data_IF_886579636540
#
_entry.id   IF_886579636540
#
_cell.length_a   1.000
_cell.length_b   1.000
_cell.length_c   1.000
_cell.angle_alpha   90.00
_cell.angle_beta   90.00
_cell.angle_gamma   90.00
#
_symmetry.space_group_name_H-M   'P 1'
#
loop_
_entity.id
_entity.type
_entity.pdbx_description
1 polymer ?
#
# COMPACT_ATOMS: atom_id res chain seq x y z
N UNK A 1 4.74 2.60 37.43
CA UNK A 1 3.74 3.07 37.09
C UNK A 1 4.20 3.17 35.74
N UNK A 2 4.96 3.37 35.85
CA UNK A 2 5.56 3.96 33.89
C UNK A 2 5.44 2.63 33.08
N UNK A 3 6.02 1.47 33.26
CA UNK A 3 5.84 0.34 32.36
C UNK A 3 4.95 -0.19 31.52
N UNK A 4 3.44 -0.20 31.93
CA UNK A 4 2.38 -0.25 31.10
C UNK A 4 2.07 0.86 30.17
N UNK A 5 2.08 2.00 30.77
CA UNK A 5 1.77 3.28 29.88
C UNK A 5 3.19 3.48 28.23
N UNK A 6 4.27 2.79 29.09
CA UNK A 6 5.40 2.79 27.63
C UNK A 6 5.21 1.74 26.80
N UNK A 7 4.76 0.80 27.54
CA UNK A 7 4.39 -0.42 26.41
C UNK A 7 3.02 -0.60 25.42
N UNK A 8 2.41 0.29 26.14
CA UNK A 8 1.13 0.41 25.15
C UNK A 8 1.52 1.52 23.95
N UNK A 9 2.21 2.80 24.29
CA UNK A 9 2.47 3.56 23.48
C UNK A 9 3.43 3.32 22.60
N UNK A 10 4.19 2.26 22.77
CA UNK A 10 5.24 1.64 21.88
C UNK A 10 4.51 0.46 20.69
N UNK A 11 3.29 -0.01 21.55
CA UNK A 11 2.63 -0.99 20.99
C UNK A 11 1.59 0.25 19.67
N UNK A 12 1.20 1.21 19.78
CA UNK A 12 0.60 1.84 18.93
C UNK A 12 1.38 2.39 17.85
N UNK A 13 2.75 3.20 18.50
CA UNK A 13 3.86 3.41 17.58
C UNK A 13 4.01 2.77 16.76
N UNK A 14 4.17 1.38 16.79
CA UNK A 14 4.70 -0.26 16.22
C UNK A 14 3.40 -0.09 15.00
N UNK A 15 2.11 -0.29 15.61
CA UNK A 15 1.00 -0.68 14.84
C UNK A 15 1.19 0.67 13.51
N UNK A 16 1.03 1.46 13.91
CA UNK A 16 1.18 2.96 12.64
C UNK A 16 2.19 2.85 12.03
N UNK A 17 3.41 2.60 12.18
CA UNK A 17 4.61 2.95 11.49
C UNK A 17 5.06 1.41 10.82
N UNK A 18 4.84 -0.01 11.67
CA UNK A 18 5.54 -1.00 11.08
C UNK A 18 4.82 -1.52 9.86
N UNK A 19 3.76 -1.44 9.24
CA UNK A 19 3.48 -1.45 8.01
C UNK A 19 3.77 -1.23 6.88
N UNK A 20 4.18 0.56 6.87
CA UNK A 20 4.58 1.18 6.16
C UNK A 20 5.90 1.13 5.74
N UNK A 21 6.54 0.31 7.15
CA UNK A 21 8.34 0.33 7.04
C UNK A 21 8.52 -0.81 6.65
N UNK A 22 7.53 -2.05 6.87
CA UNK A 22 7.78 -3.50 6.19
C UNK A 22 7.36 -3.09 4.39
N UNK A 23 6.29 -2.11 3.82
CA UNK A 23 6.09 -2.01 2.33
C UNK A 23 6.96 -1.29 1.95
N UNK A 24 7.59 -0.66 2.42
CA UNK A 24 8.96 0.46 1.49
C UNK A 24 10.16 -0.79 2.01
N UNK A 25 10.38 -1.14 2.35
CA UNK A 25 11.61 -2.25 2.61
C UNK A 25 11.73 -3.27 1.71
N UNK A 26 10.09 -4.27 1.54
CA UNK A 26 10.02 -4.93 0.43
C UNK A 26 10.25 -4.06 -1.17
N UNK A 27 9.56 -2.96 -0.82
CA UNK A 27 10.01 -1.99 -2.14
C UNK A 27 11.65 -1.68 -3.12
N UNK A 28 12.05 -1.62 -1.64
CA UNK A 28 13.55 -1.19 -1.67
C UNK A 28 14.15 -2.18 -2.23
N UNK A 29 14.31 -3.85 -1.73
CA UNK A 29 14.91 -4.94 -1.91
C UNK A 29 14.00 -5.25 -3.54
N UNK A 30 12.84 -4.59 -3.79
CA UNK A 30 12.53 -5.24 -5.42
C UNK A 30 13.66 -4.41 -6.82
N UNK A 31 13.83 -3.06 -6.18
CA UNK A 31 15.06 -2.44 -6.57
C UNK A 31 15.95 -2.58 -6.60
N UNK A 32 16.61 -3.54 -5.47
CA UNK A 32 17.94 -3.68 -5.11
C UNK A 32 18.17 -5.04 -6.39
N UNK A 33 17.15 -6.07 -6.08
CA UNK A 33 16.91 -7.33 -7.00
C UNK A 33 17.73 -6.79 -8.36
N UNK A 34 15.85 -6.18 -8.70
CA UNK A 34 16.10 -5.64 -10.07
C UNK A 34 17.30 -5.16 -10.69
N UNK A 35 18.04 -4.40 -10.16
CA UNK A 35 19.94 -3.87 -10.73
C UNK A 35 21.13 -5.28 -10.12
N UNK A 36 20.88 -6.49 -9.49
CA UNK A 36 21.79 -7.38 -9.93
C UNK A 36 21.45 -8.34 -10.97
N UNK A 37 20.30 -8.21 -11.35
CA UNK A 37 19.49 -9.34 -12.67
C UNK A 37 20.06 -10.62 -12.78
N UNK A 38 20.43 -11.12 -13.66
CA UNK A 38 20.57 -12.26 -14.18
C UNK A 38 19.33 -13.41 -14.26
N UNK A 39 18.21 -13.54 -13.52
CA UNK A 39 16.82 -14.34 -13.34
C UNK A 39 15.88 -13.60 -13.53
N UNK A 40 14.79 -14.18 -14.51
CA UNK A 40 13.67 -13.64 -13.95
C UNK A 40 12.93 -13.21 -13.28
N UNK A 41 13.47 -13.67 -11.95
CA UNK A 41 12.93 -13.21 -10.60
C UNK A 41 13.37 -12.14 -10.03
N UNK A 42 14.94 -12.21 -10.16
CA UNK A 42 15.65 -10.73 -10.29
C UNK A 42 15.41 -9.93 -11.18
N UNK A 43 14.86 -10.04 -12.40
CA UNK A 43 14.79 -9.34 -13.10
C UNK A 43 13.28 -8.10 -13.30
N UNK A 44 12.63 -9.20 -12.86
CA UNK A 44 10.69 -8.70 -12.60
C UNK A 44 10.30 -9.41 -11.29
N UNK A 45 11.01 -8.67 -9.85
CA UNK A 45 10.70 -8.41 -8.50
C UNK A 45 9.07 -8.48 -8.32
N UNK A 46 8.40 -7.98 -8.98
CA UNK A 46 7.12 -7.34 -8.89
C UNK A 46 5.91 -8.55 -8.44
N UNK A 47 6.54 -9.80 -9.06
CA UNK A 47 5.44 -10.87 -9.30
C UNK A 47 5.40 -11.76 -7.86
N UNK A 48 6.73 -11.36 -7.41
CA UNK A 48 6.49 -12.13 -5.96
C UNK A 48 6.58 -11.51 -4.73
N UNK A 49 7.60 -10.09 -5.08
CA UNK A 49 7.15 -8.68 -4.02
C UNK A 49 5.62 -8.24 -4.03
N UNK A 50 4.75 -7.98 -5.16
CA UNK A 50 3.83 -7.73 -4.60
C UNK A 50 2.53 -8.98 -3.86
N UNK A 51 2.74 -9.90 -4.60
CA UNK A 51 2.08 -10.80 -3.12
C UNK A 51 3.02 -10.66 -1.80
N UNK A 52 4.01 -10.32 -1.89
CA UNK A 52 4.76 -10.98 -0.45
C UNK A 52 4.31 -8.95 0.66
N UNK A 53 4.04 -7.88 0.14
CA UNK A 53 3.62 -6.56 -0.13
C UNK A 53 1.88 -6.82 0.50
N UNK A 54 1.23 -7.48 0.06
CA UNK A 54 -0.06 -7.86 0.14
C UNK A 54 -0.27 -8.52 1.57
N UNK A 55 0.55 -9.83 1.67
CA UNK A 55 0.60 -10.76 2.60
C UNK A 55 0.89 -10.28 4.13
N UNK A 56 2.24 -9.11 4.07
CA UNK A 56 2.73 -8.98 4.94
C UNK A 56 2.45 -8.02 5.29
N UNK A 57 1.80 -6.67 4.58
CA UNK A 57 1.09 -5.83 5.29
C UNK A 57 -0.28 -6.14 5.41
N UNK A 58 -0.93 -6.67 4.71
CA UNK A 58 -2.47 -6.98 5.29
C UNK A 58 -2.71 -7.96 6.46
N UNK A 59 -1.38 -8.87 7.00
CA UNK A 59 -1.21 -9.63 7.86
C UNK A 59 -1.20 -8.77 9.52
N UNK A 60 -0.48 -7.55 9.22
CA UNK A 60 -0.38 -6.57 9.98
C UNK A 60 -1.41 -6.10 10.69
N UNK A 61 -1.67 -5.33 9.20
CA UNK A 61 -3.29 -4.28 9.16
C UNK A 61 -3.89 -4.97 9.90
N UNK A 62 -4.37 -6.74 9.78
CA UNK A 62 -5.08 -6.94 10.18
C UNK A 62 -4.88 -7.62 11.98
N UNK A 63 -4.02 -7.56 12.31
CA UNK A 63 -2.83 -8.14 13.62
C UNK A 63 -3.52 -6.65 14.15
N UNK A 64 -2.83 -5.70 13.40
CA UNK A 64 -3.07 -4.25 14.35
C UNK A 64 -4.15 -4.13 14.31
N UNK A 65 -5.46 -4.17 13.94
CA UNK A 65 -6.93 -4.13 13.04
C UNK A 65 -7.58 -2.95 14.73
N UNK A 66 -7.55 -3.40 15.56
CA UNK A 66 -8.00 -3.12 16.96
C UNK A 66 -7.26 -1.91 17.69
N UNK A 67 -6.35 -1.11 17.18
CA UNK A 67 -5.24 -0.39 17.73
C UNK A 67 -5.74 0.54 16.85
N UNK A 68 -5.93 0.76 15.21
CA UNK A 68 -6.97 1.58 14.97
C UNK A 68 -8.31 2.40 14.76
N UNK A 69 -8.30 3.48 14.99
CA UNK A 69 -9.32 5.11 14.93
C UNK A 69 -10.02 5.02 13.40
N UNK A 70 -10.49 3.79 13.35
CA UNK A 70 -11.28 4.29 12.20
C UNK A 70 -12.65 4.62 12.36
N UNK A 71 -12.87 6.34 11.88
CA UNK A 71 -14.32 6.53 11.58
C UNK A 71 -14.65 6.07 10.22
N UNK A 72 -16.36 5.98 10.20
CA UNK A 72 -17.49 5.65 9.45
C UNK A 72 -17.23 6.96 8.31
N UNK A 73 -16.68 6.04 7.00
CA UNK A 73 -16.69 6.77 5.55
C UNK A 73 -18.54 7.87 5.86
N UNK A 74 -18.23 9.35 5.65
CA UNK A 74 -19.42 9.87 5.50
C UNK A 74 -18.81 10.78 3.97
N UNK A 75 -20.00 10.77 3.33
CA UNK A 75 -20.42 11.28 1.93
C UNK A 75 -19.17 10.35 0.98
N UNK A 76 -19.33 9.01 1.09
CA UNK A 76 -19.17 8.19 0.39
C UNK A 76 -19.79 8.58 -1.03
N UNK A 77 -20.46 9.21 -1.44
CA UNK A 77 -21.35 9.61 -3.00
C UNK A 77 -20.63 10.72 -3.57
N UNK A 78 -19.97 11.31 -2.38
CA UNK A 78 -19.19 12.43 -3.03
C UNK A 78 -17.38 12.02 -3.24
N UNK A 79 -17.23 10.90 -2.53
CA UNK A 79 -15.54 10.67 -2.59
C UNK A 79 -15.69 10.07 -3.85
N UNK A 80 -16.33 8.82 -4.14
CA UNK A 80 -17.00 8.11 -5.41
C UNK A 80 -16.68 9.34 -6.62
N UNK A 81 -17.46 10.06 -6.60
CA UNK A 81 -18.08 11.18 -7.33
C UNK A 81 -16.23 11.92 -7.97
N UNK A 82 -15.74 12.21 -7.00
CA UNK A 82 -14.32 12.76 -6.86
C UNK A 82 -13.41 12.14 -7.46
N UNK A 83 -13.29 10.58 -7.01
CA UNK A 83 -12.64 9.58 -7.86
C UNK A 83 -12.91 9.19 -8.97
N UNK A 84 -13.46 9.27 -9.59
CA UNK A 84 -14.11 8.98 -10.72
C UNK A 84 -14.07 10.60 -11.79
N UNK A 85 -14.01 11.76 -11.04
CA UNK A 85 -13.32 12.66 -11.90
C UNK A 85 -12.27 13.00 -12.27
N UNK A 86 -11.21 12.60 -11.09
CA UNK A 86 -9.52 12.38 -11.11
C UNK A 86 -9.04 11.33 -11.99
N UNK A 87 -9.52 10.04 -11.87
CA UNK A 87 -9.38 9.31 -12.82
C UNK A 87 -9.50 10.21 -14.50
N UNK A 88 -10.73 10.06 -14.58
CA UNK A 88 -11.36 11.06 -16.13
C UNK A 88 -10.23 11.23 -16.22
N UNK A 89 -9.42 12.51 -15.56
CA UNK A 89 -8.73 13.52 -15.66
C UNK A 89 -6.77 12.94 -15.59
N UNK A 90 -7.36 12.03 -15.39
CA UNK A 90 -5.92 11.34 -15.35
C UNK A 90 -5.45 10.57 -16.25
N UNK A 91 -6.82 9.81 -17.33
CA UNK A 91 -6.61 9.14 -18.53
C UNK A 91 -6.86 10.25 -19.65
N UNK A 92 -7.49 11.40 -19.77
CA UNK A 92 -7.86 12.13 -20.66
C UNK A 92 -6.19 12.32 -21.47
N UNK A 93 -5.36 12.99 -20.91
CA UNK A 93 -4.17 12.82 -21.68
C UNK A 93 -3.73 11.91 -22.67
N UNK A 94 -3.96 10.76 -22.03
CA UNK A 94 -3.71 9.30 -23.07
C UNK A 94 -4.57 9.29 -24.52
N UNK A 95 -5.56 9.58 -23.82
CA UNK A 95 -6.78 8.82 -24.80
C UNK A 95 -7.16 10.49 -25.72
N UNK A 96 -7.15 11.48 -25.40
CA UNK A 96 -7.47 13.15 -26.02
C UNK A 96 -6.56 13.23 -26.32
N UNK A 97 -5.02 13.48 -26.46
CA UNK A 97 -3.86 14.13 -26.77
C UNK A 97 -3.03 12.72 -27.49
N UNK A 98 -3.63 11.77 -27.49
CA UNK A 98 -2.97 10.38 -28.29
C UNK A 98 -1.37 10.20 -27.41
N UNK A 99 -0.91 10.59 -26.41
CA UNK A 99 0.26 9.85 -25.67
C UNK A 99 0.49 8.56 -25.74
N UNK A 100 1.89 7.86 -26.02
CA UNK A 100 1.74 6.35 -26.37
C UNK A 100 1.62 5.67 -25.16
N UNK A 101 0.91 4.71 -24.97
CA UNK A 101 0.96 3.89 -23.75
C UNK A 101 2.05 3.15 -23.01
N UNK A 102 2.36 3.18 -22.32
CA UNK A 102 3.68 2.60 -21.39
C UNK A 102 3.91 1.44 -21.70
N UNK A 103 4.84 1.01 -22.85
CA UNK A 103 4.69 -0.99 -22.81
C UNK A 103 5.89 -1.03 -22.21
N UNK A 104 6.01 -0.77 -21.16
CA UNK A 104 7.07 -1.26 -20.03
C UNK A 104 6.22 -1.42 -19.07
N UNK A 105 6.13 -2.47 -18.48
CA UNK A 105 5.49 -2.63 -17.01
C UNK A 105 4.97 -3.91 -16.57
N UNK A 106 4.62 -4.13 -15.22
CA UNK A 106 4.26 -5.32 -15.12
C UNK A 106 3.43 -6.15 -16.47
N UNK A 107 3.25 -7.14 -16.63
CA UNK A 107 2.59 -7.99 -17.52
C UNK A 107 2.16 -9.28 -17.35
N UNK A 108 1.14 -9.23 -17.27
CA UNK A 108 0.22 -10.30 -16.68
C UNK A 108 0.15 -11.71 -17.96
N UNK A 109 0.56 -11.41 -18.78
CA UNK A 109 0.16 -12.87 -19.34
C UNK A 109 2.03 -13.48 -19.41
N UNK A 110 2.88 -12.93 -18.52
CA UNK A 110 3.37 -13.54 -18.56
C UNK A 110 3.80 -15.08 -18.14
N UNK A 111 2.57 -15.88 -17.25
CA UNK A 111 2.13 -16.33 -17.17
C UNK A 111 0.65 -17.46 -17.74
N UNK A 112 0.46 -16.81 -18.88
CA UNK A 112 -0.61 -16.89 -19.88
C UNK A 112 -0.77 -18.30 -20.33
N UNK A 113 0.14 -19.28 -19.89
CA UNK A 113 0.02 -21.11 -19.82
C UNK A 113 -0.01 -21.93 -18.21
N UNK A 114 -0.34 -20.29 -17.63
CA UNK A 114 -0.88 -21.06 -16.43
C UNK A 114 -1.83 -20.09 -15.66
N UNK A 115 -3.05 -20.72 -15.97
CA UNK A 115 -4.82 -19.63 -15.39
C UNK A 115 -4.59 -19.43 -13.76
N UNK A 116 -3.97 -20.31 -13.07
CA UNK A 116 -3.95 -20.24 -12.17
C UNK A 116 -3.09 -19.29 -11.61
N UNK A 117 -1.96 -18.79 -11.63
CA UNK A 117 -0.90 -18.20 -11.99
C UNK A 117 -0.98 -17.13 -12.05
N UNK A 118 -1.76 -16.63 -13.69
CA UNK A 118 -1.67 -15.34 -14.18
C UNK A 118 -3.11 -15.01 -13.32
N UNK A 119 -4.31 -15.28 -12.56
CA UNK A 119 -5.28 -14.76 -12.14
C UNK A 119 -4.85 -14.33 -10.48
N UNK A 120 -3.90 -15.59 -10.12
CA UNK A 120 -3.22 -14.88 -8.90
C UNK A 120 -2.35 -13.72 -8.77
N UNK A 121 -1.86 -13.12 -10.06
CA UNK A 121 -0.85 -12.42 -10.51
C UNK A 121 -1.70 -10.90 -10.28
N UNK A 122 -3.04 -10.80 -11.42
CA UNK A 122 -3.84 -10.20 -10.75
C UNK A 122 -4.53 -9.40 -9.80
N UNK A 123 -5.00 -10.80 -9.05
CA UNK A 123 -5.65 -10.75 -8.13
C UNK A 123 -4.86 -9.87 -6.94
N UNK A 124 -3.69 -10.53 -6.78
CA UNK A 124 -2.42 -9.68 -6.11
C UNK A 124 -2.46 -8.28 -6.13
N UNK A 125 -1.76 -7.76 -6.86
CA UNK A 125 -1.87 -6.48 -7.79
C UNK A 125 -2.96 -5.80 -7.37
N UNK A 126 -4.22 -6.20 -7.62
CA UNK A 126 -5.52 -5.21 -7.38
C UNK A 126 -5.68 -5.24 -6.05
N UNK A 127 -5.27 -6.23 -5.31
CA UNK A 127 -5.50 -6.30 -3.59
C UNK A 127 -4.70 -5.36 -2.98
N UNK A 128 -3.22 -5.37 -3.38
CA UNK A 128 -2.21 -4.37 -3.16
C UNK A 128 -2.27 -2.89 -3.51
N UNK A 129 -2.61 -2.38 -4.63
CA UNK A 129 -3.06 -1.20 -5.24
C UNK A 129 -4.24 -0.17 -4.99
N UNK A 130 -5.12 -1.14 -4.23
CA UNK A 130 -6.68 -1.13 -3.84
C UNK A 130 -7.17 -0.92 -2.84
N UNK A 131 -6.51 -1.58 -1.83
CA UNK A 131 -6.57 -2.14 -0.62
C UNK A 131 -5.26 -1.70 0.47
N UNK A 132 -4.46 -2.50 0.22
CA UNK A 132 -2.92 -2.48 1.27
C UNK A 132 -2.80 -1.28 1.01
N UNK A 133 -2.05 -0.40 -0.23
CA UNK A 133 -1.38 0.71 -0.03
C UNK A 133 -2.22 2.10 0.41
N UNK A 134 -3.47 1.99 -0.41
CA UNK A 134 -3.83 2.77 0.26
C UNK A 134 -4.33 3.00 1.83
N UNK A 135 -4.73 1.60 2.72
CA UNK A 135 -4.72 1.66 3.74
C UNK A 135 -3.57 2.01 4.75
N UNK A 136 -2.10 1.56 3.92
CA UNK A 136 -1.04 1.50 4.55
C UNK A 136 -0.82 3.27 4.95
N UNK A 137 -0.77 3.70 4.11
CA UNK A 137 -0.64 5.17 3.40
C UNK A 137 -1.69 6.15 4.58
N UNK A 138 -2.76 5.52 4.72
CA UNK A 138 -3.79 6.39 5.01
C UNK A 138 -3.29 6.25 6.81
N UNK A 139 -3.06 4.74 7.40
CA UNK A 139 -2.81 4.86 8.67
C UNK A 139 -1.20 5.14 9.16
N UNK A 140 -0.25 5.67 7.89
CA UNK A 140 0.91 6.36 8.38
C UNK A 140 0.73 7.48 8.19
N UNK A 141 0.37 8.31 7.19
CA UNK A 141 0.55 9.72 7.18
C UNK A 141 -0.69 10.55 7.72
N UNK A 142 -1.98 10.09 7.99
CA UNK A 142 -2.92 10.71 9.00
C UNK A 142 -3.24 10.15 10.18
N UNK A 143 -2.72 8.80 10.67
CA UNK A 143 -2.65 8.24 12.02
C UNK A 143 -1.69 8.36 12.39
N UNK A 144 -0.53 8.50 11.75
CA UNK A 144 0.86 9.09 12.88
C UNK A 144 1.47 10.32 12.30
N UNK A 145 1.96 10.08 11.00
CA UNK A 145 3.01 11.29 10.76
C UNK A 145 2.17 13.15 11.20
N UNK A 146 1.12 13.09 10.46
CA UNK A 146 0.75 14.27 10.40
C UNK A 146 0.07 14.70 12.24
N UNK A 147 -0.07 13.72 12.96
CA UNK A 147 -0.68 14.08 14.02
C UNK A 147 0.94 14.08 15.18
N UNK A 148 1.59 13.29 14.97
CA UNK A 148 3.46 13.67 15.19
C UNK A 148 3.67 14.81 14.75
N UNK A 149 3.62 15.35 13.82
CA UNK A 149 3.87 17.12 13.51
C UNK A 149 3.04 18.26 14.50
N UNK A 150 1.62 17.62 14.54
CA UNK A 150 1.16 18.54 15.42
C UNK A 150 1.44 18.38 17.01
N UNK A 151 1.43 17.15 17.37
CA UNK A 151 2.30 16.74 19.03
C UNK A 151 3.24 15.56 18.89
N UNK A 152 4.09 15.98 19.45
CA UNK A 152 5.15 14.74 19.31
C UNK A 152 4.17 13.37 20.74
N UNK A 153 3.40 14.15 20.83
CA UNK A 153 2.74 12.42 21.74
C UNK A 153 1.62 12.18 20.10
N UNK A 154 1.48 11.56 19.15
CA UNK A 154 0.43 11.38 18.47
C UNK A 154 -1.20 11.16 18.76
N UNK A 155 -0.37 9.85 19.97
CA UNK A 155 -1.86 9.63 20.54
C UNK A 155 -3.04 10.36 21.28
N UNK A 156 -2.21 11.12 21.42
CA UNK A 156 -3.44 12.64 22.04
C UNK A 156 -4.17 13.35 20.80
N UNK A 157 -3.65 13.46 20.03
CA UNK A 157 -4.27 14.37 19.03
C UNK A 157 -5.41 13.45 18.40
N UNK A 158 -6.79 14.04 18.57
CA UNK A 158 -7.52 13.22 17.71
C UNK A 158 -7.43 13.25 16.15
N UNK A 159 -8.10 12.04 15.71
CA UNK A 159 -8.80 11.09 14.63
C UNK A 159 -9.17 12.30 13.21
#
# INVERSE_FOLDING_TARGET
MDSAADKFLTRKLVAFTLPMAIFLVLLALGGAFRKIGGTFWLDSPEYWIYPAQTIFCGSLLIWFWRDYEFRPARRIVFAAAVALLVFALWIAPQEVLGFPPRLAGFNPEVFSGQPAASWATIVFRFLRLVVIVPLVEEIFWRGFLLRYFVNGKFHVVPF
#
